data_IF_337970983179
#
_entry.id   IF_337970983179
#
_cell.length_a   1.000
_cell.length_b   1.000
_cell.length_c   1.000
_cell.angle_alpha   90.00
_cell.angle_beta   90.00
_cell.angle_gamma   90.00
#
_symmetry.space_group_name_H-M   'P 1'
#
loop_
_entity.id
_entity.type
_entity.pdbx_description
1 polymer ?
#
# COMPACT_ATOMS: atom_id res chain seq x y z
N UNK A 1 4.33 -30.93 13.95
CA UNK A 1 2.77 -30.19 13.93
C UNK A 1 2.68 -29.16 13.97
N UNK A 2 2.55 -27.96 13.11
CA UNK A 2 2.73 -26.52 13.70
C UNK A 2 0.91 -26.57 14.12
N UNK A 3 1.59 -25.98 15.56
CA UNK A 3 0.16 -25.52 16.09
C UNK A 3 -0.73 -24.38 15.45
N UNK A 4 -1.79 -24.71 14.93
CA UNK A 4 -2.75 -23.19 14.24
C UNK A 4 -3.98 -22.92 15.30
N UNK A 5 -3.40 -23.04 16.54
CA UNK A 5 -4.49 -22.88 17.60
C UNK A 5 -4.38 -21.24 18.05
N UNK A 6 -3.05 -20.66 18.19
CA UNK A 6 -2.64 -19.52 18.08
C UNK A 6 -3.34 -18.27 17.26
N UNK A 7 -4.22 -17.89 17.17
CA UNK A 7 -4.81 -17.03 16.07
C UNK A 7 -4.19 -15.42 16.63
N UNK A 8 -3.41 -14.89 15.87
CA UNK A 8 -2.86 -14.01 16.33
C UNK A 8 -3.56 -12.95 16.75
N UNK A 9 -2.99 -12.44 17.94
CA UNK A 9 -3.81 -11.76 19.10
C UNK A 9 -3.99 -10.12 18.64
N UNK A 10 -3.13 -10.03 17.11
CA UNK A 10 -3.33 -8.45 16.51
C UNK A 10 -3.38 -8.49 15.35
N UNK A 11 -4.58 -9.17 14.61
CA UNK A 11 -4.99 -9.78 13.51
C UNK A 11 -5.99 -8.17 13.39
N UNK A 12 -5.89 -7.48 12.27
CA UNK A 12 -6.84 -6.52 11.51
C UNK A 12 -7.12 -6.14 10.04
N UNK A 13 -7.74 -5.59 9.54
CA UNK A 13 -8.40 -5.85 8.12
C UNK A 13 -8.65 -4.48 7.15
N UNK A 14 -8.73 -3.93 6.30
CA UNK A 14 -9.14 -3.22 5.64
C UNK A 14 -10.30 -3.50 4.73
N UNK A 15 -11.66 -2.78 5.02
CA UNK A 15 -12.55 -3.16 4.18
C UNK A 15 -12.84 -2.34 3.36
N UNK A 16 -14.62 -2.60 2.43
CA UNK A 16 -14.00 -1.89 1.34
C UNK A 16 -14.53 -0.20 1.64
N UNK A 17 -15.31 0.05 2.73
CA UNK A 17 -16.00 0.83 3.13
C UNK A 17 -14.97 1.93 3.83
N UNK A 18 -13.99 1.32 4.32
CA UNK A 18 -12.21 2.24 4.83
C UNK A 18 -11.71 2.58 3.23
N UNK A 19 -11.54 1.62 2.33
CA UNK A 19 -11.02 1.96 1.22
C UNK A 19 -11.42 2.69 0.17
N UNK A 20 -12.43 2.97 0.14
CA UNK A 20 -13.22 4.63 -0.85
C UNK A 20 -12.75 5.96 -0.48
N UNK A 21 -12.08 5.76 0.50
CA UNK A 21 -11.43 7.13 0.85
C UNK A 21 -10.28 7.62 -0.27
N UNK A 22 -9.86 6.57 -1.10
CA UNK A 22 -8.67 6.02 -1.56
C UNK A 22 -8.66 5.41 -2.92
N UNK A 23 -9.96 4.95 -3.41
CA UNK A 23 -10.05 4.32 -4.38
C UNK A 23 -9.91 5.39 -5.55
N UNK A 24 -9.60 4.69 -6.62
CA UNK A 24 -10.01 5.82 -8.44
C UNK A 24 -11.45 5.72 -8.17
N UNK A 25 -12.28 4.78 -7.89
CA UNK A 25 -14.05 4.69 -8.49
C UNK A 25 -14.79 4.49 -7.00
N UNK A 26 -14.49 5.04 -6.11
CA UNK A 26 -15.39 4.87 -4.31
C UNK A 26 -16.97 4.28 -4.70
N UNK A 27 -16.97 4.47 -6.32
CA UNK A 27 -18.47 4.17 -6.18
C UNK A 27 -18.72 2.72 -6.63
N UNK A 28 -17.49 1.89 -7.24
CA UNK A 28 -17.54 0.97 -7.82
C UNK A 28 -17.59 -0.60 -6.61
N UNK A 29 -18.33 -1.79 -7.32
CA UNK A 29 -18.26 -2.22 -6.13
C UNK A 29 -17.27 -3.37 -6.14
N UNK A 30 -16.46 -3.44 -4.30
CA UNK A 30 -15.80 -4.40 -4.15
C UNK A 30 -15.71 -5.28 -2.97
N UNK A 31 -15.12 -6.21 -2.60
CA UNK A 31 -14.81 -7.23 -1.58
C UNK A 31 -15.10 -6.41 -0.58
N UNK A 32 -15.48 -7.14 0.14
CA UNK A 32 -16.03 -7.13 1.90
C UNK A 32 -14.39 -6.67 2.65
N UNK A 33 -13.57 -7.21 2.06
CA UNK A 33 -12.05 -6.99 2.59
C UNK A 33 -11.00 -6.68 1.46
N UNK A 34 -10.11 -5.70 1.62
CA UNK A 34 -8.98 -5.51 1.21
C UNK A 34 -7.61 -6.53 1.15
N UNK A 35 -7.18 -6.19 2.42
CA UNK A 35 -6.17 -7.17 2.92
C UNK A 35 -6.71 -7.20 4.52
N UNK A 36 -5.64 -7.87 4.77
CA UNK A 36 -5.40 -8.80 6.19
C UNK A 36 -4.17 -8.16 6.74
N UNK A 37 -3.71 -7.51 8.25
CA UNK A 37 -2.80 -7.17 9.00
C UNK A 37 -2.44 -7.88 9.62
N UNK A 38 -1.33 -8.48 10.10
CA UNK A 38 -0.92 -9.28 11.31
C UNK A 38 0.38 -8.43 11.95
N UNK A 39 0.23 -7.82 13.33
CA UNK A 39 1.28 -6.95 13.37
C UNK A 39 2.22 -7.90 14.73
N UNK A 40 3.49 -7.21 14.73
CA UNK A 40 4.05 -8.07 15.97
C UNK A 40 4.12 -9.11 15.96
N UNK A 41 3.98 -10.29 14.80
CA UNK A 41 4.18 -11.67 14.40
C UNK A 41 5.80 -11.83 14.76
N UNK A 42 6.31 -13.28 14.62
CA UNK A 42 7.46 -13.91 14.79
C UNK A 42 8.19 -13.07 14.18
N UNK A 43 9.44 -12.84 15.43
CA UNK A 43 10.55 -11.83 15.46
C UNK A 43 10.07 -10.08 14.99
N UNK A 44 8.88 -10.16 15.65
CA UNK A 44 8.29 -8.55 15.87
C UNK A 44 8.67 -8.39 14.27
N UNK A 45 8.49 -9.37 13.26
CA UNK A 45 7.54 -8.87 12.05
C UNK A 45 6.27 -8.81 11.65
N UNK A 46 5.28 -7.61 10.98
CA UNK A 46 4.05 -7.33 10.40
C UNK A 46 4.46 -8.16 9.02
N UNK A 47 3.33 -8.81 8.79
CA UNK A 47 2.28 -9.25 7.92
C UNK A 47 1.63 -8.91 7.20
N UNK A 48 1.26 -8.13 5.82
CA UNK A 48 -0.09 -7.90 5.38
C UNK A 48 -0.24 -8.67 3.90
N UNK A 49 -1.36 -9.40 3.78
CA UNK A 49 -1.90 -10.15 2.60
C UNK A 49 -3.13 -9.53 2.24
N UNK A 50 -2.95 -9.39 0.89
CA UNK A 50 -3.56 -8.93 -0.08
C UNK A 50 -4.50 -9.50 -0.41
N UNK A 51 -5.73 -9.60 -0.76
CA UNK A 51 -6.95 -10.49 -1.59
C UNK A 51 -6.51 -9.95 -3.13
N UNK A 52 -6.54 -11.01 -4.09
CA UNK A 52 -6.35 -10.53 -5.72
C UNK A 52 -7.92 -9.84 -5.91
N UNK A 53 -7.44 -9.00 -6.88
CA UNK A 53 -9.00 -8.66 -7.57
C UNK A 53 -8.79 -7.04 -8.31
N UNK A 54 -9.78 -6.69 -7.94
CA UNK A 54 -9.87 -5.35 -8.55
C UNK A 54 -11.46 -4.78 -8.28
N UNK A 55 -11.10 -3.32 -8.59
CA UNK A 55 -12.69 -2.67 -7.98
C UNK A 55 -12.38 -1.16 -8.98
N UNK A 56 -13.25 -1.36 -9.88
CA UNK A 56 -13.24 -0.39 -11.19
C UNK A 56 -12.25 -0.37 -12.00
N UNK A 57 -11.88 -1.39 -11.89
CA UNK A 57 -10.32 -1.47 -12.54
C UNK A 57 -8.93 -1.41 -11.92
N UNK A 58 -9.40 -0.68 -10.81
CA UNK A 58 -7.99 -0.65 -10.31
C UNK A 58 -7.88 -1.79 -9.11
N UNK A 59 -6.55 -2.26 -9.40
CA UNK A 59 -5.86 -3.66 -8.30
C UNK A 59 -6.19 -2.89 -6.87
N UNK A 60 -6.38 -4.43 -6.26
CA UNK A 60 -6.69 -4.50 -4.93
C UNK A 60 -4.97 -3.86 -4.30
N UNK A 61 -5.26 -2.97 -3.33
CA UNK A 61 -3.91 -2.06 -2.60
C UNK A 61 -4.35 -1.91 -1.16
N UNK A 62 -3.18 -1.61 -0.73
CA UNK A 62 -3.54 -0.96 0.50
C UNK A 62 -3.74 0.35 0.71
N UNK A 63 -3.93 0.91 2.46
CA UNK A 63 -4.63 2.59 1.57
C UNK A 63 -3.74 3.48 1.27
N UNK A 64 -2.21 2.95 1.71
CA UNK A 64 -0.77 3.60 1.96
C UNK A 64 -0.90 4.73 2.69
N UNK A 65 0.32 4.72 3.28
CA UNK A 65 0.51 6.48 4.16
C UNK A 65 2.04 6.82 3.94
N UNK A 66 2.40 7.94 4.73
CA UNK A 66 3.54 8.20 5.28
C UNK A 66 3.89 8.13 6.47
N UNK A 67 5.11 7.68 6.81
CA UNK A 67 5.73 7.67 8.28
C UNK A 67 5.91 8.92 8.76
N UNK A 68 5.81 8.98 10.04
CA UNK A 68 6.18 9.83 10.67
C UNK A 68 7.53 9.74 11.28
N UNK A 69 8.08 11.38 11.54
CA UNK A 69 9.81 11.17 12.36
C UNK A 69 10.72 10.71 10.26
N UNK A 70 11.61 9.89 11.38
CA UNK A 70 12.79 9.46 10.04
C UNK A 70 12.35 7.92 10.03
N UNK A 71 11.48 7.29 9.78
CA UNK A 71 11.00 5.86 10.13
C UNK A 71 11.04 5.56 9.00
N UNK A 72 12.21 4.40 8.26
CA UNK A 72 12.56 3.48 7.24
C UNK A 72 11.75 2.27 7.43
N UNK A 73 11.63 1.49 6.77
CA UNK A 73 11.41 -0.15 6.59
C UNK A 73 11.77 -0.62 5.02
N UNK A 74 11.43 -2.18 5.35
CA UNK A 74 12.06 -3.19 4.54
C UNK A 74 10.39 -3.86 4.05
N UNK A 75 10.06 -3.82 3.04
CA UNK A 75 9.02 -5.06 2.66
C UNK A 75 9.89 -6.07 2.27
N UNK A 76 9.86 -7.19 2.43
CA UNK A 76 9.85 -8.66 1.99
C UNK A 76 8.61 -9.07 1.02
N UNK A 77 8.77 -9.42 0.03
CA UNK A 77 7.57 -10.20 -1.14
C UNK A 77 7.89 -11.57 -0.63
N UNK A 78 6.56 -12.70 0.30
CA UNK A 78 6.85 -13.98 0.23
C UNK A 78 5.99 -14.70 -0.70
N UNK A 79 5.27 -13.98 -1.26
CA UNK A 79 4.20 -14.94 -2.17
C UNK A 79 3.70 -13.60 -3.00
N UNK A 80 3.61 -13.63 -4.02
CA UNK A 80 2.41 -13.41 -5.19
C UNK A 80 3.44 -12.29 -5.72
N UNK A 81 2.95 -11.52 -6.81
CA UNK A 81 3.49 -10.20 -7.32
C UNK A 81 2.71 -9.26 -7.40
N UNK A 82 3.21 -7.71 -7.12
CA UNK A 82 2.11 -6.91 -7.28
C UNK A 82 3.18 -5.72 -7.96
N UNK A 83 2.51 -4.31 -7.45
CA UNK A 83 3.28 -2.79 -7.88
C UNK A 83 3.50 -2.37 -6.72
N UNK A 84 4.62 -1.69 -6.05
CA UNK A 84 5.03 -1.47 -4.55
C UNK A 84 4.61 0.26 -5.40
N UNK A 85 3.88 1.60 -5.28
CA UNK A 85 4.52 2.65 -4.92
C UNK A 85 5.11 3.29 -4.21
N UNK A 86 6.28 4.35 -4.12
CA UNK A 86 6.94 5.28 -3.76
C UNK A 86 6.18 6.40 -4.21
N UNK A 87 6.39 7.51 -3.32
CA UNK A 87 6.72 8.96 -3.40
C UNK A 87 6.64 10.04 -1.99
N UNK A 88 7.40 11.29 -3.03
CA UNK A 88 8.07 11.98 -1.79
C UNK A 88 6.98 13.39 -2.55
N UNK A 89 6.44 14.33 -1.79
CA UNK A 89 5.97 15.47 -1.85
C UNK A 89 6.64 16.59 -1.23
N UNK A 90 6.10 17.64 -1.55
CA UNK A 90 6.40 18.49 -0.77
C UNK A 90 5.98 18.78 0.21
N UNK A 91 6.86 19.85 1.47
CA UNK A 91 6.46 19.86 2.57
C UNK A 91 5.32 20.05 3.17
N UNK A 92 4.73 21.40 2.50
CA UNK A 92 3.98 22.25 2.52
C UNK A 92 2.52 22.29 1.97
N UNK A 93 2.71 20.92 0.76
CA UNK A 93 1.71 20.90 -0.35
C UNK A 93 1.41 19.68 -0.80
N UNK A 94 0.81 18.74 -0.17
CA UNK A 94 1.02 17.33 -0.99
C UNK A 94 0.25 16.71 -2.33
N UNK A 95 -0.57 17.99 -2.69
CA UNK A 95 -0.64 17.82 -4.47
C UNK A 95 0.35 17.73 -5.34
N UNK A 96 1.58 18.01 -4.77
CA UNK A 96 3.03 18.45 -5.18
C UNK A 96 3.89 17.32 -4.93
N UNK A 97 4.37 16.50 -6.12
CA UNK A 97 4.58 15.20 -5.55
C UNK A 97 6.30 15.73 -6.40
N UNK A 98 7.21 15.86 -5.24
CA UNK A 98 8.78 15.49 -5.56
C UNK A 98 9.48 14.70 -6.17
N UNK A 99 9.09 13.24 -5.92
CA UNK A 99 9.48 11.93 -6.79
C UNK A 99 8.50 10.96 -6.45
N UNK A 100 7.91 9.99 -7.60
CA UNK A 100 7.18 9.43 -7.84
C UNK A 100 8.05 8.02 -8.26
N UNK A 101 7.92 7.23 -7.53
CA UNK A 101 8.55 5.52 -7.82
C UNK A 101 7.57 4.53 -7.88
N UNK A 102 7.16 4.06 -9.32
CA UNK A 102 6.72 1.83 -9.18
C UNK A 102 7.79 1.30 -9.68
N UNK A 103 7.50 0.12 -8.89
CA UNK A 103 8.37 -1.03 -8.98
C UNK A 103 7.35 -2.47 -8.67
N UNK A 104 7.63 -3.27 -9.97
CA UNK A 104 7.01 -4.45 -10.00
C UNK A 104 8.11 -5.23 -9.23
N UNK A 105 7.05 -5.77 -8.28
CA UNK A 105 7.11 -6.69 -7.13
C UNK A 105 7.54 -8.31 -7.11
N UNK A 106 7.81 -9.38 -7.22
CA UNK A 106 7.50 -10.69 -6.79
C UNK A 106 8.01 -11.27 -5.94
N UNK A 107 7.47 -12.67 -5.54
CA UNK A 107 8.15 -13.42 -4.32
C UNK A 107 9.53 -12.96 -4.26
N UNK A 108 10.49 -13.32 -2.99
CA UNK A 108 11.49 -12.98 -2.87
C UNK A 108 12.42 -12.15 -3.11
N UNK A 109 11.76 -10.67 -3.45
CA UNK A 109 12.06 -9.16 -3.41
C UNK A 109 12.51 -8.55 -2.34
N UNK A 110 13.11 -7.46 -1.75
CA UNK A 110 13.28 -7.02 -0.61
C UNK A 110 13.17 -5.33 -1.05
N UNK A 111 12.65 -4.94 -0.34
CA UNK A 111 12.54 -3.14 -1.11
C UNK A 111 12.71 -2.07 -0.10
N UNK A 112 13.70 -1.26 0.29
CA UNK A 112 13.78 -0.51 0.85
C UNK A 112 12.67 0.57 0.79
N UNK A 113 12.20 1.46 1.72
CA UNK A 113 11.27 2.54 2.07
C UNK A 113 11.94 3.43 2.69
N UNK A 114 13.04 4.52 2.21
CA UNK A 114 13.30 5.61 2.72
C UNK A 114 12.10 6.50 3.27
N UNK A 115 12.60 7.08 4.52
CA UNK A 115 12.12 7.91 5.31
C UNK A 115 11.80 8.95 4.57
N UNK A 116 10.51 9.74 4.92
CA UNK A 116 10.13 10.75 4.23
C UNK A 116 9.48 10.29 2.49
N UNK A 117 9.45 9.01 2.44
CA UNK A 117 8.03 8.51 1.28
C UNK A 117 7.07 7.91 2.12
N UNK A 118 6.32 8.28 1.45
CA UNK A 118 4.49 7.28 1.35
C UNK A 118 4.66 6.38 0.67
N UNK A 119 3.95 5.09 0.69
CA UNK A 119 4.00 3.76 -0.03
C UNK A 119 2.69 3.34 0.26
N UNK A 120 2.79 2.38 -0.96
CA UNK A 120 1.41 1.46 -1.01
C UNK A 120 2.13 0.36 -1.94
N UNK A 121 1.60 -0.73 -1.64
CA UNK A 121 1.45 -2.39 -2.26
C UNK A 121 -0.08 -2.37 -3.23
N UNK A 122 -0.28 -2.64 -4.84
CA UNK A 122 -1.34 -3.43 -5.13
C UNK A 122 -1.09 -5.03 -5.54
N UNK A 123 -1.96 -5.66 -5.18
CA UNK A 123 -1.90 -7.02 -5.78
C UNK A 123 -2.34 -6.92 -7.36
N UNK A 124 -0.96 -7.14 -7.95
CA UNK A 124 -1.62 -7.59 -9.67
C UNK A 124 -1.73 -8.70 -9.58
N UNK A 125 -1.50 -9.74 -9.04
CA UNK A 125 -1.52 -11.57 -9.39
C UNK A 125 -3.11 -11.99 -9.61
N UNK A 126 -3.13 -12.90 -9.55
CA UNK A 126 -4.29 -13.90 -9.79
C UNK A 126 -4.58 -14.71 -8.16
N UNK A 127 -3.42 -14.53 -7.49
CA UNK A 127 -3.70 -15.33 -5.68
C UNK A 127 -3.29 -13.84 -4.74
N UNK A 128 -2.88 -14.75 -3.52
CA UNK A 128 -2.96 -13.64 -2.46
C UNK A 128 -1.32 -13.16 -2.91
N UNK A 129 -1.13 -11.87 -2.70
CA UNK A 129 0.48 -11.33 -2.20
C UNK A 129 0.58 -10.95 -0.72
N UNK A 130 1.48 -11.44 -0.37
CA UNK A 130 1.98 -11.52 1.08
C UNK A 130 2.96 -10.97 0.91
N UNK A 131 3.29 -10.23 2.44
CA UNK A 131 4.81 -9.38 2.43
C UNK A 131 4.70 -9.28 3.63
N UNK A 132 5.91 -9.42 4.51
CA UNK A 132 6.55 -8.95 5.58
C UNK A 132 7.13 -7.91 5.71
N UNK A 133 7.15 -7.05 6.49
CA UNK A 133 7.81 -5.85 7.21
C UNK A 133 8.38 -5.83 8.52
N UNK A 134 9.27 -4.55 8.65
CA UNK A 134 10.34 -5.02 9.99
C UNK A 134 9.85 -3.42 10.63
N UNK A 135 8.93 -2.85 10.23
CA UNK A 135 8.55 -1.49 11.04
C UNK A 135 8.13 -1.67 12.61
N UNK A 136 8.19 -0.89 13.01
CA UNK A 136 8.08 -1.07 14.58
C UNK A 136 6.21 -0.49 14.74
N UNK A 137 5.93 -1.42 15.83
CA UNK A 137 4.64 -1.50 16.34
C UNK A 137 4.33 -1.17 17.50
N UNK A 138 3.82 0.33 18.46
CA UNK A 138 3.72 0.59 19.46
C UNK A 138 2.26 0.26 19.84
N UNK A 139 2.37 -1.21 20.59
CA UNK A 139 1.13 -1.35 21.40
C UNK A 139 0.67 -0.23 22.59
N UNK A 140 0.66 0.16 22.93
CA UNK A 140 0.64 0.89 23.65
C UNK A 140 -0.49 2.54 22.77
N UNK A 141 -0.53 2.19 21.56
CA UNK A 141 -1.30 2.89 20.99
C UNK A 141 -2.89 2.49 21.18
N UNK A 142 -3.85 3.37 20.90
CA UNK A 142 -5.60 3.03 20.82
C UNK A 142 -5.43 1.81 19.92
N UNK A 143 -5.10 2.05 18.62
CA UNK A 143 -5.10 1.18 17.49
C UNK A 143 -3.81 0.62 16.85
N UNK A 144 -3.38 0.12 17.72
CA UNK A 144 -1.57 -0.26 16.94
C UNK A 144 -1.97 -1.30 15.70
N UNK A 145 -2.95 -1.95 15.76
CA UNK A 145 -3.07 -3.07 14.55
C UNK A 145 -3.23 -2.20 12.83
N UNK A 146 -4.64 -1.49 13.26
CA UNK A 146 -4.88 -0.92 11.76
C UNK A 146 -4.36 0.42 11.94
N UNK A 147 -3.91 1.50 13.21
CA UNK A 147 -3.37 2.53 12.94
C UNK A 147 -2.38 2.88 13.78
N UNK A 148 -0.91 1.99 12.84
CA UNK A 148 0.46 2.23 14.11
C UNK A 148 0.96 3.23 14.05
N UNK A 149 1.33 3.73 15.34
CA UNK A 149 1.56 5.25 15.49
C UNK A 149 2.47 6.35 14.69
N UNK A 150 3.51 5.19 14.15
CA UNK A 150 4.31 5.94 13.14
C UNK A 150 3.11 6.16 11.69
N UNK A 151 2.14 5.77 11.14
CA UNK A 151 1.94 6.16 9.96
C UNK A 151 0.83 7.60 9.98
N UNK A 152 1.24 8.44 8.73
CA UNK A 152 0.16 9.27 8.65
C UNK A 152 -0.56 8.89 7.40
N UNK A 153 -1.90 8.79 7.82
CA UNK A 153 -3.07 8.52 6.23
C UNK A 153 -3.67 9.85 5.99
N UNK A 154 -3.38 10.78 6.77
CA UNK A 154 -4.09 11.97 6.44
C UNK A 154 -3.82 12.23 5.00
N UNK A 155 -2.57 12.64 4.48
CA UNK A 155 -2.26 13.11 3.41
C UNK A 155 -2.84 12.27 2.34
N UNK A 156 -2.76 10.93 2.14
CA UNK A 156 -3.20 10.16 1.36
C UNK A 156 -4.93 10.17 1.22
N UNK A 157 -5.33 9.83 2.28
CA UNK A 157 -6.95 10.82 2.16
C UNK A 157 -7.23 12.06 2.01
N UNK A 158 -6.68 12.85 1.37
CA UNK A 158 -6.80 14.36 1.58
C UNK A 158 -6.78 14.24 0.08
N UNK A 159 -5.66 13.70 -0.81
CA UNK A 159 -5.39 13.27 -2.12
C UNK A 159 -5.96 12.39 -2.44
N UNK A 160 -7.07 11.14 -2.28
CA UNK A 160 -8.13 9.97 -2.31
C UNK A 160 -7.29 9.37 -3.29
N UNK A 161 -5.78 8.93 -2.41
CA UNK A 161 -5.15 8.02 -2.79
C UNK A 161 -3.89 8.77 -3.35
N UNK A 162 -2.22 7.66 -4.02
CA UNK A 162 -1.45 8.02 -4.79
C UNK A 162 -1.24 8.97 -6.24
N UNK A 163 -0.12 9.53 -6.52
CA UNK A 163 -0.03 10.36 -7.51
C UNK A 163 -0.51 9.62 -8.72
N UNK A 164 -0.67 8.08 -8.72
CA UNK A 164 -1.01 7.52 -9.68
C UNK A 164 -2.08 5.87 -8.97
N UNK A 165 -2.86 5.86 -9.62
CA UNK A 165 -3.86 4.17 -9.41
C UNK A 165 -2.99 3.18 -10.29
N UNK A 166 -3.39 1.83 -9.79
CA UNK A 166 -2.32 0.38 -10.98
C UNK A 166 -3.93 0.04 -10.81
N UNK A 167 -3.95 0.02 -12.55
CA UNK A 167 -5.10 -0.06 -13.15
C UNK A 167 -4.85 -1.65 -14.26
N UNK A 168 -5.63 -2.20 -14.46
CA UNK A 168 -5.83 -3.34 -15.42
C UNK A 168 -6.14 -2.77 -17.17
N UNK A 169 -5.40 -3.01 -17.54
CA UNK A 169 -5.71 -2.77 -18.92
C UNK A 169 -5.21 -3.67 -20.16
N UNK A 170 -6.12 -4.26 -20.91
CA UNK A 170 -5.44 -5.76 -21.69
C UNK A 170 -4.87 -6.39 -20.70
N UNK A 171 -5.12 -6.91 -19.31
CA UNK A 171 -4.26 -8.04 -18.85
C UNK A 171 -3.20 -7.90 -17.99
N UNK A 172 -2.36 -5.97 -18.49
CA UNK A 172 -1.61 -5.45 -17.68
C UNK A 172 -1.89 -4.87 -16.66
N UNK A 173 -1.14 -4.36 -15.81
CA UNK A 173 -1.08 -3.10 -14.97
C UNK A 173 -0.56 -1.85 -15.60
N UNK A 174 -1.17 -0.81 -15.50
CA UNK A 174 -0.73 0.65 -16.01
C UNK A 174 -0.72 1.35 -15.14
N UNK A 175 -0.15 2.76 -15.27
CA UNK A 175 -0.12 3.60 -13.87
C UNK A 175 -1.17 4.62 -14.57
N UNK A 176 -2.42 5.22 -13.70
CA UNK A 176 -3.22 6.34 -14.08
C UNK A 176 -3.08 7.48 -13.02
N UNK A 177 -3.61 8.43 -13.95
CA UNK A 177 -2.86 9.54 -13.29
C UNK A 177 -3.98 9.73 -12.29
N UNK A 178 -3.65 10.62 -11.08
CA UNK A 178 -4.56 10.70 -10.27
C UNK A 178 -4.54 12.48 -10.24
N UNK A 179 -6.10 12.93 -10.98
CA UNK A 179 -6.13 14.10 -11.00
C UNK A 179 -6.23 15.43 -9.90
N UNK A 180 -6.11 14.25 -9.05
CA UNK A 180 -5.97 15.79 -7.60
C UNK A 180 -4.29 15.91 -7.20
N UNK A 181 -3.70 15.47 -8.12
CA UNK A 181 -2.38 16.12 -7.94
C UNK A 181 -1.78 17.01 -9.28
N UNK A 182 -1.45 18.14 -8.74
CA UNK A 182 -0.97 19.32 -9.75
C UNK A 182 0.13 18.95 -10.41
N UNK A 183 0.98 18.42 -9.70
CA UNK A 183 2.26 17.88 -10.85
C UNK A 183 3.26 16.67 -9.95
N UNK A 184 3.77 16.36 -10.50
CA UNK A 184 4.60 15.45 -10.23
C UNK A 184 5.84 15.26 -11.20
N UNK A 185 7.09 15.77 -10.16
CA UNK A 185 8.36 16.59 -10.82
C UNK A 185 9.15 15.32 -11.51
N UNK A 186 9.76 14.36 -10.93
CA UNK A 186 10.09 13.01 -11.33
C UNK A 186 9.33 11.65 -11.12
N UNK A 187 9.15 10.98 -11.85
CA UNK A 187 8.53 9.64 -12.38
C UNK A 187 9.70 8.16 -12.51
N UNK A 188 9.71 7.52 -12.24
CA UNK A 188 10.09 6.68 -12.37
C UNK A 188 9.22 5.41 -12.45
N UNK A 189 8.40 5.21 -13.96
CA UNK A 189 7.28 4.53 -14.17
C UNK A 189 7.41 2.89 -13.26
N UNK A 190 8.99 2.55 -13.43
CA UNK A 190 9.56 0.47 -13.39
C UNK A 190 9.04 0.37 -15.22
N UNK A 191 8.87 1.03 -15.44
CA UNK A 191 8.31 0.61 -16.79
C UNK A 191 6.88 0.07 -17.04
N UNK A 192 6.24 0.72 -16.23
CA UNK A 192 5.04 0.48 -16.80
C UNK A 192 4.22 1.29 -17.55
N UNK A 193 3.02 1.48 -18.38
CA UNK A 193 2.67 2.44 -19.15
C UNK A 193 2.21 3.08 -17.96
N UNK A 194 2.09 4.58 -18.26
CA UNK A 194 1.48 6.13 -17.86
C UNK A 194 0.18 6.47 -18.93
N UNK A 195 -0.95 6.66 -18.10
CA UNK A 195 -2.13 7.06 -18.67
C UNK A 195 -2.44 8.30 -18.15
N UNK A 196 -2.81 9.89 -19.12
CA UNK A 196 -3.54 10.87 -18.41
C UNK A 196 -4.30 10.73 -17.87
#
# INVERSE_FOLDING_TARGET
>A
MTDFTNVPKHLATRTHEEMKKVLMDPEAAGPAVYYYMIRGGSQQRNVTVWEPGMVGGEYIKTFGHYHLGNLEETYTVVEGQGVLLMQSIESDDPSRVTEFKAQVVKAGDSIHIPSGYGHLVANTGSTFLVAIDDSPVDFSQADPVSLPGHADYSKVEQMHGFAYYVVERNGQPVLVKNPRYEGVNQVDSGGLEIQE
#
